data_IF_970406767980
#
_entry.id   IF_970406767980
#
_cell.length_a   1.000
_cell.length_b   1.000
_cell.length_c   1.000
_cell.angle_alpha   90.00
_cell.angle_beta   90.00
_cell.angle_gamma   90.00
#
_symmetry.space_group_name_H-M   'P 1'
#
loop_
_entity.id
_entity.type
_entity.pdbx_description
1 polymer ?
#
# COMPACT_ATOMS: atom_id res chain seq x y z
N UNK A 1 3.35 0.92 20.59
CA UNK A 1 2.97 -0.06 19.57
C UNK A 1 3.22 -0.55 18.14
N UNK A 2 3.47 -1.08 17.71
CA UNK A 2 4.75 -1.28 16.28
C UNK A 2 3.19 -2.28 15.47
N UNK A 3 3.21 -2.19 14.40
CA UNK A 3 2.62 -2.55 13.28
C UNK A 3 2.98 -3.08 12.25
N UNK A 4 3.28 -4.23 12.04
CA UNK A 4 3.83 -5.16 10.93
C UNK A 4 2.68 -5.44 10.01
N UNK A 5 3.36 -5.13 8.65
CA UNK A 5 2.19 -5.05 7.26
C UNK A 5 3.00 -5.74 6.40
N UNK A 6 1.96 -7.02 5.96
CA UNK A 6 2.63 -7.73 5.48
C UNK A 6 1.82 -7.66 3.88
N UNK A 7 2.09 -8.35 2.84
CA UNK A 7 1.88 -8.41 1.45
C UNK A 7 1.75 -7.34 0.91
N UNK A 8 1.75 -6.45 1.00
CA UNK A 8 1.89 -4.94 0.48
C UNK A 8 2.78 -4.52 -0.95
N UNK A 9 3.80 -5.24 -0.58
CA UNK A 9 5.11 -5.17 -1.76
C UNK A 9 4.54 -5.72 -3.28
N UNK A 10 3.23 -7.03 -2.85
CA UNK A 10 2.39 -6.93 -4.27
C UNK A 10 2.06 -6.49 -5.73
N UNK A 11 2.10 -4.88 -4.78
CA UNK A 11 1.88 -3.66 -5.85
C UNK A 11 3.04 -3.16 -6.75
N UNK A 12 4.27 -3.31 -6.00
CA UNK A 12 5.48 -3.15 -7.34
C UNK A 12 5.43 -4.43 -8.09
N UNK A 13 4.52 -5.28 -8.42
CA UNK A 13 4.36 -6.35 -9.09
C UNK A 13 3.21 -6.03 -9.96
N UNK A 14 2.37 -4.83 -9.93
CA UNK A 14 1.27 -4.53 -10.36
C UNK A 14 -0.14 -5.21 -10.46
N UNK A 15 -0.23 -5.83 -8.78
CA UNK A 15 -0.94 -6.60 -8.31
C UNK A 15 -1.62 -5.78 -7.18
N UNK A 16 -2.73 -5.12 -7.05
CA UNK A 16 -3.49 -4.32 -5.92
C UNK A 16 -4.02 -5.27 -5.29
N UNK A 17 -3.42 -5.96 -3.92
CA UNK A 17 -4.24 -6.77 -3.13
C UNK A 17 -5.69 -6.25 -2.53
N UNK A 18 -6.43 -7.00 -2.37
CA UNK A 18 -7.91 -6.33 -1.67
C UNK A 18 -7.63 -6.11 -0.21
N UNK A 19 -6.93 -7.23 0.32
CA UNK A 19 -6.37 -7.21 1.67
C UNK A 19 -4.83 -7.13 1.91
N UNK A 20 -4.35 -6.60 2.99
CA UNK A 20 -3.13 -7.12 3.63
C UNK A 20 -3.17 -7.78 5.19
N UNK A 21 -2.50 -8.50 5.17
CA UNK A 21 -1.98 -8.99 7.16
C UNK A 21 -1.56 -7.98 8.01
N UNK A 22 -2.18 -7.40 8.98
CA UNK A 22 -1.58 -6.51 9.83
C UNK A 22 -1.07 -7.39 11.27
N UNK A 23 -0.07 -7.14 11.94
CA UNK A 23 0.11 -7.77 12.91
C UNK A 23 0.21 -6.81 13.65
N UNK A 24 -0.43 -6.22 14.92
CA UNK A 24 -0.27 -4.84 15.92
C UNK A 24 -0.07 -5.86 16.89
N UNK A 25 1.20 -4.90 17.58
CA UNK A 25 1.97 -5.44 19.01
C UNK A 25 1.77 -4.17 19.94
N UNK A 26 0.96 -3.99 20.77
CA UNK A 26 0.77 -2.95 21.96
C UNK A 26 1.76 -2.95 23.24
N UNK A 27 2.02 -1.79 23.56
CA UNK A 27 3.05 -1.43 24.42
C UNK A 27 3.12 -2.52 25.11
N UNK A 28 2.27 -3.31 25.89
CA UNK A 28 2.56 -4.15 26.67
C UNK A 28 2.35 -5.79 26.37
N UNK A 29 2.94 -6.01 24.95
CA UNK A 29 3.35 -7.15 24.18
C UNK A 29 2.08 -7.91 23.82
N UNK A 30 1.30 -7.86 24.38
CA UNK A 30 0.06 -8.44 23.29
C UNK A 30 -0.13 -7.87 21.68
N UNK A 31 0.02 -9.46 21.31
CA UNK A 31 -0.22 -9.48 19.82
C UNK A 31 -1.49 -9.59 19.19
N UNK A 32 -2.16 -8.36 18.15
CA UNK A 32 -2.84 -9.00 17.70
C UNK A 32 -3.31 -9.19 15.90
N UNK A 33 -3.53 -9.87 15.38
CA UNK A 33 -3.44 -10.04 13.82
C UNK A 33 -5.05 -9.77 13.39
N UNK A 34 -5.06 -9.24 11.91
CA UNK A 34 -5.98 -9.03 11.63
C UNK A 34 -5.79 -8.49 9.90
N UNK A 35 -7.00 -8.72 9.23
CA UNK A 35 -7.06 -8.65 7.85
C UNK A 35 -7.69 -7.02 7.67
N UNK A 36 -6.40 -6.04 7.12
CA UNK A 36 -6.97 -5.14 6.85
C UNK A 36 -7.64 -4.71 5.51
N UNK A 37 -8.42 -3.92 4.83
CA UNK A 37 -8.43 -3.35 3.15
C UNK A 37 -7.83 -2.68 2.68
N UNK A 38 -7.47 -2.72 1.63
CA UNK A 38 -6.89 -1.96 0.85
C UNK A 38 -7.35 -0.66 -0.01
N UNK A 39 -7.26 0.19 0.58
CA UNK A 39 -8.61 1.54 -0.55
C UNK A 39 -7.33 1.81 -1.48
N UNK A 40 -7.34 0.93 -2.43
CA UNK A 40 -7.04 1.38 -3.78
C UNK A 40 -8.45 1.22 -4.64
N UNK A 41 -8.70 1.73 -4.85
CA UNK A 41 -10.53 1.66 -5.30
C UNK A 41 -10.33 2.10 -6.82
N UNK A 42 -9.46 2.27 -7.64
CA UNK A 42 -9.44 2.65 -9.04
C UNK A 42 -8.03 1.94 -9.45
N UNK A 43 -7.55 1.48 -10.96
CA UNK A 43 -6.39 1.36 -11.25
C UNK A 43 -5.37 2.21 -11.23
N UNK A 44 -6.09 3.87 -11.69
CA UNK A 44 -5.15 5.30 -11.47
C UNK A 44 -4.09 5.25 -10.07
N UNK A 45 -5.39 4.80 -9.24
CA UNK A 45 -4.53 4.92 -7.66
C UNK A 45 -4.18 4.12 -7.69
N UNK A 46 -3.86 3.39 -7.78
CA UNK A 46 -2.78 2.14 -8.22
C UNK A 46 -1.41 2.53 -8.70
N UNK A 47 -1.34 3.14 -9.60
CA UNK A 47 0.08 4.03 -10.69
C UNK A 47 0.03 5.35 -9.79
N UNK A 48 -0.66 5.86 -9.22
CA UNK A 48 -0.32 7.19 -8.17
C UNK A 48 0.29 6.52 -7.28
N UNK A 49 0.16 5.44 -6.22
CA UNK A 49 0.87 4.40 -5.16
C UNK A 49 1.97 4.69 -5.76
N UNK A 50 2.28 3.68 -7.23
CA UNK A 50 3.74 2.86 -7.39
C UNK A 50 4.28 4.14 -7.82
N UNK A 51 3.82 5.27 -7.91
CA UNK A 51 4.69 6.32 -8.69
C UNK A 51 5.08 7.29 -7.39
N UNK A 52 4.87 7.43 -6.07
CA UNK A 52 5.01 7.46 -4.79
C UNK A 52 4.02 9.19 -5.07
N UNK A 53 2.83 9.31 -5.47
CA UNK A 53 1.56 10.23 -5.36
C UNK A 53 1.59 10.43 -7.22
N UNK A 54 0.40 11.41 -7.11
CA UNK A 54 -0.49 11.86 -8.19
C UNK A 54 0.55 12.60 -9.10
N UNK A 55 1.53 14.01 -8.28
CA UNK A 55 2.17 14.97 -8.87
C UNK A 55 3.09 14.04 -9.61
N UNK A 56 4.08 13.33 -8.84
CA UNK A 56 5.51 12.60 -9.45
C UNK A 56 4.56 11.72 -10.80
N UNK A 57 3.61 10.99 -10.57
CA UNK A 57 3.12 10.00 -11.52
C UNK A 57 2.57 11.19 -12.75
N UNK A 58 2.14 12.45 -12.66
CA UNK A 58 1.78 13.48 -13.96
C UNK A 58 3.45 14.24 -14.29
N UNK A 59 4.50 14.31 -13.37
CA UNK A 59 5.70 15.18 -13.55
C UNK A 59 6.47 14.35 -14.74
N UNK A 60 6.19 12.93 -14.31
CA UNK A 60 6.74 11.74 -14.69
C UNK A 60 6.43 11.36 -16.33
N UNK A 61 4.92 11.46 -16.56
CA UNK A 61 4.65 11.08 -17.76
C UNK A 61 4.82 12.58 -18.61
N UNK A 62 4.70 13.60 -18.20
CA UNK A 62 4.99 14.96 -19.07
C UNK A 62 6.41 15.27 -19.60
N UNK A 63 7.53 14.65 -18.26
CA UNK A 63 8.65 14.71 -19.21
C UNK A 63 9.54 13.08 -19.74
N UNK A 64 8.35 12.26 -19.79
CA UNK A 64 8.15 11.29 -21.37
C UNK A 64 7.38 11.11 -22.20
N UNK A 65 7.01 12.69 -22.52
CA UNK A 65 6.60 13.19 -24.02
C UNK A 65 7.31 13.74 -24.69
#
# INVERSE_FOLDING_TARGET
ETFDIAGVTQLNEGITPKTVKVTATKQNGEVIEFDAVVRIDTPGEADYYRNGGILQYVLRELAGS
#
